data_IF_000202744573
#
_entry.id   IF_000202744573
#
_cell.length_a   1.000
_cell.length_b   1.000
_cell.length_c   1.000
_cell.angle_alpha   90.00
_cell.angle_beta   90.00
_cell.angle_gamma   90.00
#
_symmetry.space_group_name_H-M   'P 1'
#
loop_
_entity.id
_entity.type
_entity.pdbx_description
1 polymer ?
#
# COMPACT_ATOMS: atom_id res chain seq x y z
N UNK A 1 -11.95 -2.05 7.71
CA UNK A 1 -13.14 -2.19 7.98
C UNK A 1 -12.82 -3.21 8.74
N UNK A 2 -13.03 -4.69 8.90
CA UNK A 2 -13.23 -6.00 9.61
C UNK A 2 -12.08 -5.53 10.72
N UNK A 3 -11.17 -5.25 10.40
CA UNK A 3 -9.92 -5.39 11.40
C UNK A 3 -10.08 -3.83 12.48
N UNK A 4 -10.48 -2.74 12.03
CA UNK A 4 -11.20 -1.69 13.15
C UNK A 4 -11.72 -2.48 13.84
N UNK A 5 -13.17 -2.62 13.59
CA UNK A 5 -13.92 -3.07 14.02
C UNK A 5 -13.63 -4.10 15.57
N UNK A 6 -12.74 -5.20 15.13
CA UNK A 6 -11.67 -6.09 16.04
C UNK A 6 -11.38 -5.20 16.75
N UNK A 7 -10.82 -4.15 16.31
CA UNK A 7 -9.26 -3.83 17.21
C UNK A 7 -10.35 -2.61 18.33
N UNK A 8 -11.14 -1.82 18.12
CA UNK A 8 -12.48 -1.69 18.72
C UNK A 8 -12.70 -2.42 20.17
N UNK A 9 -13.30 -3.36 19.51
CA UNK A 9 -13.62 -4.63 20.84
C UNK A 9 -12.68 -5.05 21.62
N UNK A 10 -11.06 -5.19 20.48
CA UNK A 10 -10.29 -5.54 21.42
C UNK A 10 -9.72 -4.82 22.78
N UNK A 11 -10.18 -3.36 22.29
CA UNK A 11 -9.55 -2.59 23.38
C UNK A 11 -10.55 -2.27 24.49
N UNK A 12 -12.16 -2.47 23.89
CA UNK A 12 -13.10 -2.58 25.13
C UNK A 12 -12.77 -4.03 25.88
N UNK A 13 -12.81 -5.27 25.03
CA UNK A 13 -12.52 -6.51 26.17
C UNK A 13 -11.55 -6.12 27.32
N UNK A 14 -10.32 -5.33 26.91
CA UNK A 14 -9.45 -5.07 28.38
C UNK A 14 -9.47 -4.24 29.48
N UNK A 15 -11.10 -3.32 29.55
CA UNK A 15 -10.75 -2.87 30.23
C UNK A 15 -12.43 -3.14 30.75
N UNK A 16 -13.11 -3.87 30.45
CA UNK A 16 -14.36 -5.04 30.85
C UNK A 16 -13.59 -5.79 32.59
N UNK A 17 -14.21 -5.60 33.65
CA UNK A 17 -14.30 -7.29 34.37
C UNK A 17 -14.41 -8.50 33.83
N UNK A 18 -13.89 -9.26 34.33
CA UNK A 18 -13.81 -10.55 33.80
C UNK A 18 -15.31 -11.60 33.65
N UNK A 19 -16.17 -10.88 34.69
CA UNK A 19 -17.67 -11.58 34.68
C UNK A 19 -18.47 -10.60 33.03
N UNK A 20 -18.10 -8.92 32.67
CA UNK A 20 -18.58 -8.85 32.09
C UNK A 20 -17.94 -9.33 30.11
N UNK A 21 -17.15 -9.78 30.58
CA UNK A 21 -16.34 -10.10 29.47
C UNK A 21 -17.27 -11.39 28.52
N UNK A 22 -17.74 -11.62 27.15
CA UNK A 22 -18.36 -12.94 26.96
C UNK A 22 -17.31 -14.30 26.74
N UNK A 23 -18.07 -15.07 27.25
CA UNK A 23 -17.25 -16.38 27.52
C UNK A 23 -16.40 -16.84 26.75
N UNK A 24 -16.87 -16.76 25.23
CA UNK A 24 -15.98 -17.16 24.02
C UNK A 24 -14.52 -16.15 24.13
N UNK A 25 -14.32 -14.79 25.11
CA UNK A 25 -13.62 -13.92 25.10
C UNK A 25 -12.45 -13.95 26.03
N UNK A 26 -13.03 -14.70 27.22
CA UNK A 26 -12.62 -14.60 28.26
C UNK A 26 -11.12 -15.14 28.94
N UNK A 27 -10.90 -16.10 28.16
CA UNK A 27 -9.44 -16.78 27.78
C UNK A 27 -8.21 -15.77 27.02
N UNK A 28 -8.85 -14.51 26.58
CA UNK A 28 -8.07 -13.81 25.54
C UNK A 28 -7.75 -12.12 26.32
N UNK A 29 -9.47 -11.95 27.30
CA UNK A 29 -8.92 -10.98 27.49
C UNK A 29 -7.54 -10.52 29.07
N UNK A 30 -6.89 -11.57 28.90
CA UNK A 30 -5.82 -11.48 29.76
C UNK A 30 -4.70 -10.39 28.57
N UNK A 31 -4.64 -11.07 27.67
CA UNK A 31 -3.74 -10.37 26.71
C UNK A 31 -3.87 -8.64 26.54
N UNK A 32 -2.74 -8.47 25.93
CA UNK A 32 -2.43 -7.38 25.19
C UNK A 32 -2.82 -6.63 24.06
N UNK A 33 -3.62 -5.89 24.28
CA UNK A 33 -4.38 -5.23 23.18
C UNK A 33 -3.90 -5.93 21.73
N UNK A 34 -2.70 -6.08 21.42
CA UNK A 34 -2.68 -5.88 19.64
C UNK A 34 -2.71 -7.52 20.07
N UNK A 35 -2.32 -8.76 20.72
CA UNK A 35 -2.02 -9.86 21.20
C UNK A 35 -3.87 -10.29 20.76
N UNK A 36 -4.50 -9.57 21.32
CA UNK A 36 -6.19 -9.82 21.50
C UNK A 36 -6.96 -10.16 20.54
N UNK A 37 -6.42 -8.85 19.39
CA UNK A 37 -6.99 -8.37 18.06
C UNK A 37 -6.67 -9.60 17.33
N UNK A 38 -5.07 -9.77 17.24
CA UNK A 38 -4.55 -11.03 16.14
C UNK A 38 -4.95 -12.46 17.15
N UNK A 39 -4.92 -12.69 18.07
CA UNK A 39 -5.00 -14.29 18.37
C UNK A 39 -7.20 -14.47 18.71
N UNK A 40 -7.64 -13.22 19.05
CA UNK A 40 -9.22 -13.55 19.46
C UNK A 40 -9.91 -12.75 18.66
N UNK A 41 -9.46 -12.38 16.81
CA UNK A 41 -9.55 -11.74 15.91
C UNK A 41 -11.43 -12.32 15.16
N UNK A 42 -11.15 -13.90 14.94
CA UNK A 42 -12.40 -14.34 14.86
C UNK A 42 -13.14 -14.36 15.73
N UNK A 43 -12.86 -15.03 17.33
CA UNK A 43 -13.85 -14.97 18.22
C UNK A 43 -14.71 -13.80 18.78
N UNK A 44 -13.85 -12.28 18.62
CA UNK A 44 -14.45 -11.12 18.22
C UNK A 44 -15.12 -10.68 17.15
N UNK A 45 -14.73 -11.03 16.03
CA UNK A 45 -16.14 -10.99 14.77
C UNK A 45 -17.21 -11.76 15.22
N UNK A 46 -17.61 -13.11 15.70
CA UNK A 46 -18.43 -13.98 15.59
C UNK A 46 -19.30 -13.42 17.10
N UNK A 47 -18.72 -12.70 17.95
CA UNK A 47 -19.63 -12.32 19.23
C UNK A 47 -20.16 -11.65 18.84
N UNK A 48 -19.04 -10.26 17.65
CA UNK A 48 -19.78 -9.05 17.25
C UNK A 48 -21.41 -8.85 16.49
N UNK A 49 -21.59 -10.29 16.07
CA UNK A 49 -22.48 -10.45 14.73
C UNK A 49 -23.41 -11.01 15.40
N UNK A 50 -23.07 -11.57 16.30
CA UNK A 50 -24.76 -12.48 17.27
C UNK A 50 -25.33 -11.35 18.34
N UNK A 51 -24.16 -10.70 19.19
CA UNK A 51 -24.62 -9.98 20.31
C UNK A 51 -24.41 -8.60 20.46
N UNK A 52 -25.92 -8.10 20.25
CA UNK A 52 -26.35 -6.75 20.21
C UNK A 52 -26.01 -5.74 21.62
N UNK A 53 -25.98 -6.45 22.51
CA UNK A 53 -25.18 -6.13 23.58
C UNK A 53 -24.12 -5.48 23.63
N UNK A 54 -23.62 -6.77 22.90
CA UNK A 54 -22.03 -6.50 23.22
C UNK A 54 -21.31 -5.67 22.20
N UNK A 55 -22.15 -5.40 21.09
CA UNK A 55 -21.99 -3.89 19.85
C UNK A 55 -21.91 -3.11 20.40
N UNK A 56 -23.05 -2.87 21.12
CA UNK A 56 -23.76 -1.54 21.74
C UNK A 56 -22.13 -0.92 22.71
N UNK A 57 -22.07 -1.58 24.01
CA UNK A 57 -21.02 -1.92 24.32
C UNK A 57 -19.38 -1.43 24.09
N UNK A 58 -19.61 -1.76 23.07
CA UNK A 58 -17.56 -1.04 22.35
C UNK A 58 -18.01 -0.32 21.24
N UNK A 59 -19.18 -0.08 20.84
CA UNK A 59 -19.96 1.58 20.95
C UNK A 59 -19.93 2.67 21.65
N UNK A 60 -20.23 2.54 22.77
CA UNK A 60 -20.13 3.92 23.88
C UNK A 60 -19.08 4.13 23.93
N UNK A 61 -17.71 4.10 24.04
CA UNK A 61 -16.63 4.80 23.99
C UNK A 61 -16.40 5.62 22.56
N UNK A 62 -16.71 5.33 21.53
CA UNK A 62 -16.92 6.27 20.32
C UNK A 62 -18.24 6.84 20.24
N UNK A 63 -19.47 6.50 21.00
CA UNK A 63 -19.84 7.84 21.29
C UNK A 63 -19.61 8.67 22.36
N UNK A 64 -18.69 8.48 23.10
CA UNK A 64 -18.60 9.11 24.22
C UNK A 64 -17.35 10.60 23.41
N UNK A 65 -16.98 10.03 22.51
CA UNK A 65 -15.44 10.95 21.58
C UNK A 65 -15.81 10.93 20.36
N UNK A 66 -16.74 10.62 19.81
CA UNK A 66 -17.39 11.26 18.29
C UNK A 66 -18.94 11.54 18.65
N UNK A 67 -19.79 12.33 18.95
CA UNK A 67 -20.73 12.21 19.94
C UNK A 67 -21.59 12.50 18.22
N UNK A 68 -20.97 13.71 17.19
CA UNK A 68 -21.70 14.32 16.21
C UNK A 68 -21.13 13.42 15.73
N UNK A 69 -20.52 12.46 14.66
CA UNK A 69 -20.65 11.62 14.01
C UNK A 69 -21.51 10.39 14.00
N UNK A 70 -21.75 9.91 16.19
CA UNK A 70 -22.51 8.99 15.78
C UNK A 70 -23.89 9.33 15.83
N UNK A 71 -24.23 10.43 16.25
CA UNK A 71 -25.69 11.00 15.39
C UNK A 71 -25.74 11.26 14.10
N UNK A 72 -25.09 11.81 13.92
CA UNK A 72 -25.05 11.63 11.71
C UNK A 72 -25.16 10.39 11.45
N UNK A 73 -24.62 9.15 12.05
CA UNK A 73 -24.55 7.50 11.49
C UNK A 73 -26.07 7.42 11.89
N UNK A 74 -26.49 7.50 12.89
CA UNK A 74 -27.77 6.87 13.62
C UNK A 74 -28.79 7.65 12.40
N UNK A 75 -28.39 8.95 12.15
CA UNK A 75 -29.68 9.57 11.17
C UNK A 75 -29.68 8.99 9.43
N UNK A 76 -28.86 8.25 9.53
CA UNK A 76 -28.53 7.87 8.32
C UNK A 76 -27.28 8.53 7.16
N UNK A 77 -26.99 9.49 8.01
CA UNK A 77 -26.31 10.61 7.37
C UNK A 77 -24.84 10.12 7.23
N UNK A 78 -23.90 10.61 6.19
CA UNK A 78 -22.44 10.57 6.18
C UNK A 78 -21.84 11.91 5.84
N UNK A 79 -21.60 12.40 6.95
CA UNK A 79 -20.60 13.81 6.54
C UNK A 79 -19.28 13.67 5.29
N UNK A 80 -19.45 14.77 4.72
CA UNK A 80 -18.33 14.61 3.46
C UNK A 80 -16.89 14.51 3.97
N UNK A 81 -16.73 14.85 5.21
CA UNK A 81 -15.09 15.06 5.65
C UNK A 81 -14.74 13.95 6.51
N UNK A 82 -15.97 12.57 6.72
CA UNK A 82 -15.48 11.50 7.61
C UNK A 82 -14.84 10.59 7.09
N UNK A 83 -14.00 10.30 7.65
CA UNK A 83 -13.17 9.20 7.69
C UNK A 83 -14.30 7.70 7.28
N UNK A 84 -14.25 7.48 5.96
CA UNK A 84 -15.57 6.26 5.67
C UNK A 84 -15.28 4.90 6.30
N UNK A 85 -13.95 4.33 6.62
CA UNK A 85 -13.18 3.37 7.74
C UNK A 85 -14.17 3.50 9.04
N UNK A 86 -14.33 4.89 9.46
CA UNK A 86 -14.84 5.23 10.79
C UNK A 86 -16.53 5.03 10.41
N UNK A 87 -16.91 5.72 9.28
CA UNK A 87 -18.65 5.46 9.28
C UNK A 87 -18.54 4.36 9.01
N UNK A 88 -18.16 3.28 8.41
CA UNK A 88 -18.16 1.84 8.17
C UNK A 88 -18.74 1.41 9.38
N UNK A 89 -17.38 1.26 10.64
CA UNK A 89 -17.22 1.15 11.79
C UNK A 89 -18.71 0.92 12.60
N UNK A 90 -19.01 2.52 12.74
CA UNK A 90 -20.49 2.93 13.94
C UNK A 90 -21.68 2.46 12.86
N UNK A 91 -21.76 2.31 11.77
CA UNK A 91 -22.83 2.09 11.01
C UNK A 91 -23.06 0.46 11.72
N UNK A 92 -22.11 -0.55 11.44
CA UNK A 92 -21.81 -1.87 11.77
C UNK A 92 -21.93 -1.66 13.44
N UNK A 93 -21.50 -1.07 14.35
CA UNK A 93 -21.92 -1.47 15.52
C UNK A 93 -23.65 -1.10 15.70
N UNK A 94 -23.41 0.25 15.59
CA UNK A 94 -24.63 0.96 15.61
C UNK A 94 -26.12 -0.30 15.25
N UNK A 95 -25.87 -0.14 14.13
CA UNK A 95 -27.21 -0.78 13.11
C UNK A 95 -28.34 -0.12 12.63
N UNK A 96 -28.35 1.01 12.32
CA UNK A 96 -29.04 1.75 12.10
C UNK A 96 -29.87 1.51 11.05
N UNK A 97 -31.00 2.04 10.75
CA UNK A 97 -31.73 1.87 9.56
C UNK A 97 -30.94 2.10 8.08
N UNK A 98 -30.96 0.81 7.48
CA UNK A 98 -29.76 1.53 6.01
C UNK A 98 -28.26 1.07 6.35
N UNK A 99 -27.80 0.36 7.77
CA UNK A 99 -26.70 0.12 8.16
C UNK A 99 -25.65 -0.04 7.16
N UNK A 100 -26.41 -0.93 6.23
CA UNK A 100 -25.89 -2.00 5.38
C UNK A 100 -25.39 -1.28 3.94
N UNK A 101 -25.88 -0.15 3.51
CA UNK A 101 -25.91 0.75 2.85
C UNK A 101 -25.00 1.68 3.19
N UNK A 102 -24.45 1.85 4.13
CA UNK A 102 -23.35 3.14 4.84
C UNK A 102 -22.36 2.24 4.52
N UNK A 103 -22.26 1.15 5.12
CA UNK A 103 -20.97 0.50 5.19
C UNK A 103 -20.60 -0.13 3.57
N UNK A 104 -21.56 -0.64 2.42
CA UNK A 104 -21.41 -0.71 0.93
C UNK A 104 -20.73 0.75 0.89
N UNK A 105 -21.01 2.35 0.65
CA UNK A 105 -20.98 3.24 0.29
C UNK A 105 -19.61 3.58 0.68
N UNK A 106 -19.34 3.34 1.92
CA UNK A 106 -18.10 3.75 2.71
C UNK A 106 -16.74 2.86 2.07
N UNK A 107 -17.01 1.46 1.67
CA UNK A 107 -16.48 0.33 1.13
C UNK A 107 -16.02 1.19 -0.56
N UNK A 108 -17.03 1.23 -0.85
CA UNK A 108 -16.80 2.21 -2.80
C UNK A 108 -16.09 3.35 -3.02
N UNK A 109 -16.16 3.99 -1.51
CA UNK A 109 -14.95 4.70 -1.31
C UNK A 109 -13.77 5.21 -1.04
N UNK A 110 -13.50 3.64 -0.03
CA UNK A 110 -12.44 3.34 0.16
C UNK A 110 -11.70 2.69 -1.06
N UNK A 111 -12.19 1.89 -2.06
CA UNK A 111 -12.14 1.51 -3.36
C UNK A 111 -11.58 2.23 -4.24
N UNK A 112 -12.61 3.85 -4.56
CA UNK A 112 -12.02 4.59 -5.00
C UNK A 112 -11.05 5.60 -4.92
N UNK A 113 -10.92 5.50 -3.58
CA UNK A 113 -9.15 6.51 -3.47
C UNK A 113 -8.26 5.67 -3.27
N UNK A 114 -8.40 4.17 -3.19
CA UNK A 114 -7.11 3.08 -3.65
C UNK A 114 -6.86 3.18 -5.27
N UNK A 115 -7.53 2.87 -6.02
CA UNK A 115 -7.87 3.33 -7.28
C UNK A 115 -7.01 4.85 -7.58
N UNK A 116 -7.63 5.59 -7.86
CA UNK A 116 -6.75 7.13 -7.70
C UNK A 116 -5.30 6.70 -7.30
N UNK A 117 -5.08 6.57 -6.48
CA UNK A 117 -3.75 6.70 -5.26
C UNK A 117 -2.87 5.58 -6.60
N UNK A 118 -3.27 4.60 -6.67
CA UNK A 118 -3.01 3.30 -7.84
C UNK A 118 -2.57 4.05 -9.01
N UNK A 119 -3.45 4.38 -9.49
CA UNK A 119 -2.85 5.33 -10.61
C UNK A 119 -1.91 6.13 -10.81
N UNK A 120 -2.37 6.96 -9.43
CA UNK A 120 -1.25 8.14 -9.83
C UNK A 120 0.13 7.69 -9.63
N UNK A 121 0.83 6.39 -8.57
CA UNK A 121 1.78 5.86 -8.13
C UNK A 121 2.26 4.92 -9.57
N UNK A 122 1.45 4.69 -10.35
CA UNK A 122 1.66 4.08 -11.80
C UNK A 122 2.20 4.83 -12.61
N UNK A 123 1.22 6.32 -12.90
CA UNK A 123 2.03 7.36 -13.36
C UNK A 123 3.25 7.98 -13.24
N UNK A 124 3.39 8.02 -12.13
CA UNK A 124 4.79 8.74 -11.02
C UNK A 124 5.55 7.76 -12.25
N UNK A 125 5.32 5.73 -11.79
CA UNK A 125 6.62 5.38 -12.31
C UNK A 125 6.80 5.11 -13.47
N UNK A 126 5.56 5.23 -14.60
CA UNK A 126 6.19 5.67 -15.94
C UNK A 126 6.85 7.18 -16.55
N UNK A 127 6.45 7.83 -16.06
CA UNK A 127 7.57 9.06 -15.75
C UNK A 127 8.68 9.16 -15.83
N UNK A 128 9.46 8.15 -14.64
CA UNK A 128 10.09 8.00 -14.12
C UNK A 128 11.04 6.72 -15.32
N UNK A 129 10.35 5.23 -15.18
CA UNK A 129 10.93 4.85 -16.66
C UNK A 129 10.73 5.26 -18.09
N UNK A 130 9.98 6.75 -18.32
CA UNK A 130 10.83 6.78 -19.30
C UNK A 130 11.82 7.86 -19.43
N UNK A 131 12.23 8.70 -18.18
CA UNK A 131 13.34 9.21 -18.10
C UNK A 131 13.98 8.71 -18.16
N UNK A 132 14.48 7.85 -17.38
CA UNK A 132 15.64 6.42 -17.25
C UNK A 132 16.22 5.61 -18.40
N UNK A 133 14.93 5.85 -19.54
CA UNK A 133 15.32 5.34 -20.71
C UNK A 133 15.75 6.19 -21.69
N UNK A 134 15.19 7.51 -21.42
CA UNK A 134 15.87 8.88 -22.54
C UNK A 134 17.16 9.13 -21.82
N UNK A 135 17.58 8.63 -20.43
CA UNK A 135 18.83 8.74 -20.19
C UNK A 135 19.99 7.76 -20.68
N UNK A 136 19.75 6.66 -20.45
CA UNK A 136 20.07 5.38 -20.83
C UNK A 136 20.20 5.66 -22.30
N UNK A 137 19.88 6.25 -23.41
CA UNK A 137 19.35 6.18 -24.70
C UNK A 137 20.88 7.42 -24.57
N UNK A 138 20.50 8.66 -24.10
CA UNK A 138 21.63 9.57 -24.27
C UNK A 138 22.99 9.32 -24.43
N UNK A 139 23.23 8.45 -22.58
CA UNK A 139 24.29 8.26 -22.14
C UNK A 139 25.09 6.74 -23.36
N UNK A 140 24.64 5.85 -24.20
CA UNK A 140 24.85 4.72 -25.23
C UNK A 140 24.66 5.86 -26.33
N UNK A 141 24.32 6.89 -26.77
CA UNK A 141 24.90 7.49 -28.03
C UNK A 141 26.02 8.50 -27.76
N UNK A 142 26.41 8.56 -26.80
CA UNK A 142 27.16 9.68 -26.49
C UNK A 142 28.28 8.38 -26.33
N UNK A 143 28.27 7.23 -25.84
CA UNK A 143 29.38 6.00 -25.68
C UNK A 143 29.42 5.93 -26.91
N UNK A 144 28.89 5.76 -28.17
CA UNK A 144 29.11 5.99 -29.34
C UNK A 144 29.66 6.37 -30.01
N UNK A 145 29.17 8.07 -29.81
CA UNK A 145 30.17 8.98 -30.69
C UNK A 145 31.67 9.06 -30.29
N UNK A 146 31.89 8.80 -29.03
CA UNK A 146 33.28 8.64 -28.26
C UNK A 146 34.24 7.47 -29.11
N UNK A 147 33.54 6.15 -29.26
CA UNK A 147 34.13 5.00 -29.55
C UNK A 147 34.17 5.24 -31.38
N UNK A 148 33.36 6.26 -32.13
CA UNK A 148 33.58 6.46 -33.33
C UNK A 148 35.07 7.31 -33.62
N UNK A 149 34.53 8.38 -32.50
CA UNK A 149 36.17 9.32 -32.85
C UNK A 149 37.59 8.17 -32.25
N UNK A 150 37.44 7.66 -31.55
CA UNK A 150 38.85 6.97 -30.86
C UNK A 150 39.13 5.91 -32.14
N UNK A 151 38.06 5.39 -32.69
CA UNK A 151 38.55 4.70 -33.98
C UNK A 151 38.54 5.23 -35.21
N UNK A 152 38.55 6.44 -35.79
CA UNK A 152 38.65 7.14 -36.24
C UNK A 152 41.07 7.97 -35.70
N UNK A 153 40.65 8.37 -34.83
CA UNK A 153 41.84 8.46 -34.48
C UNK A 153 43.09 7.38 -34.72
N UNK A 154 42.53 6.18 -34.54
CA UNK A 154 43.34 4.68 -34.37
C UNK A 154 43.42 4.42 -35.90
N UNK A 155 42.92 4.76 -37.02
CA UNK A 155 42.92 4.42 -38.58
C UNK A 155 43.82 5.71 -38.99
N UNK A 156 43.83 6.53 -38.12
CA UNK A 156 44.70 7.82 -38.68
C UNK A 156 46.35 7.47 -38.38
N UNK A 157 46.35 6.75 -37.19
CA UNK A 157 47.35 6.52 -36.22
C UNK A 157 48.16 5.82 -37.23
N UNK A 158 47.51 4.37 -37.76
CA UNK A 158 48.04 3.10 -38.48
C UNK A 158 48.14 3.95 -39.72
N UNK A 159 47.20 4.70 -40.92
CA UNK A 159 47.96 5.35 -42.04
C UNK A 159 49.05 5.89 -41.91
N UNK A 160 49.76 6.64 -40.78
CA UNK A 160 50.72 7.07 -40.44
C UNK A 160 51.98 6.71 -40.61
N UNK A 161 51.72 4.72 -40.17
CA UNK A 161 53.05 4.00 -39.92
C UNK A 161 53.41 3.60 -41.46
N UNK A 162 54.61 4.00 -41.75
CA UNK A 162 55.37 3.57 -42.88
C UNK A 162 54.85 1.94 -43.25
N UNK A 163 54.33 2.04 -44.66
CA UNK A 163 54.05 0.51 -44.56
C UNK A 163 55.17 -0.25 -44.63
N UNK A 164 55.40 -1.33 -44.52
CA UNK A 164 57.08 -2.04 -44.42
C UNK A 164 57.40 -2.23 -45.76
N UNK A 165 58.70 -2.00 -46.24
CA UNK A 165 59.04 -2.43 -47.68
C UNK A 165 59.02 -3.32 -48.15
N UNK A 166 58.11 -3.49 -49.10
CA UNK A 166 57.65 -4.91 -50.34
C UNK A 166 58.75 -5.32 -50.62
N UNK A 167 60.06 -5.65 -50.03
CA UNK A 167 61.45 -5.98 -50.48
C UNK A 167 62.25 -7.23 -49.07
N UNK A 168 61.54 -8.02 -48.57
CA UNK A 168 62.00 -8.60 -47.63
C UNK A 168 62.17 -10.61 -48.43
N UNK A 169 61.63 -10.86 -49.75
CA UNK A 169 61.65 -12.34 -50.38
C UNK A 169 62.29 -12.08 -50.94
N UNK A 170 63.13 -11.05 -51.54
CA UNK A 170 64.20 -10.95 -52.74
C UNK A 170 65.76 -11.20 -52.51
N UNK A 171 66.02 -11.40 -50.81
CA UNK A 171 67.08 -11.67 -50.48
C UNK A 171 66.97 -13.07 -50.05
N UNK A 172 66.23 -14.15 -50.28
CA UNK A 172 66.45 -15.48 -50.08
C UNK A 172 67.04 -16.12 -51.23
N UNK A 173 67.03 -16.00 -52.79
CA UNK A 173 67.24 -16.46 -54.08
C UNK A 173 68.65 -15.80 -54.55
N UNK A 174 69.52 -16.18 -53.56
CA UNK A 174 71.09 -16.11 -54.41
C UNK A 174 72.20 -16.12 -53.68
N UNK A 175 72.63 -17.41 -52.89
CA UNK A 175 74.30 -18.24 -52.92
C UNK A 175 73.55 -19.47 -52.05
#
# INVERSE_FOLDING_TARGET
>A
MRQSVVEAAAELIGSLPPDEVPVPLRRFARFERRKRAKLAGQHIAAVLEKDAGFRGRVAEPLREAQADLVEAVEGGLVPPAADPVRVAVLAYLLRPAGWTELVDSARAELERAATASEEEAAERRVAALKRELADARAARSAELDKLRAELRESKAEVAELPRPPHNTLALFREE
#
